data_IF_201235624405
#
_entry.id   IF_201235624405
#
_cell.length_a   1.000
_cell.length_b   1.000
_cell.length_c   1.000
_cell.angle_alpha   90.00
_cell.angle_beta   90.00
_cell.angle_gamma   90.00
#
_symmetry.space_group_name_H-M   'P 1'
#
loop_
_entity.id
_entity.type
_entity.pdbx_description
1 polymer ?
#
# COMPACT_ATOMS: atom_id res chain seq x y z
N UNK A 1 13.52 -4.39 4.98
CA UNK A 1 13.82 -4.30 4.25
C UNK A 1 13.08 -2.96 3.55
N UNK A 2 13.52 -2.11 2.55
CA UNK A 2 13.07 -1.09 2.06
C UNK A 2 12.09 -1.61 0.88
N UNK A 3 10.42 -1.40 0.73
CA UNK A 3 9.80 -1.71 -0.20
C UNK A 3 8.82 -0.37 -0.74
N UNK A 4 8.78 -0.27 -2.43
CA UNK A 4 8.36 1.43 -3.08
C UNK A 4 6.71 0.57 -2.72
N UNK A 5 5.87 1.55 -2.17
CA UNK A 5 4.68 1.20 -2.43
C UNK A 5 4.14 2.12 -2.66
N UNK A 6 2.68 1.92 -3.47
CA UNK A 6 2.53 2.98 -4.36
C UNK A 6 1.13 3.37 -3.19
N UNK A 7 0.61 4.62 -3.25
CA UNK A 7 -0.29 5.43 -2.92
C UNK A 7 -1.38 5.53 -4.02
N UNK A 8 -2.53 5.33 -3.83
CA UNK A 8 -3.40 5.23 -5.23
C UNK A 8 -4.34 6.37 -4.62
N UNK A 9 -4.93 7.68 -5.18
CA UNK A 9 -5.68 9.06 -4.63
C UNK A 9 -6.89 8.42 -5.36
N UNK A 10 -8.20 8.33 -4.42
CA UNK A 10 -9.94 8.45 -5.10
C UNK A 10 -10.13 8.84 -4.12
N UNK A 11 -11.13 9.28 -4.87
CA UNK A 11 -12.89 9.64 -4.57
C UNK A 11 -13.37 8.50 -3.91
N UNK A 12 -14.11 8.83 -2.65
CA UNK A 12 -14.68 7.69 -1.88
C UNK A 12 -16.40 7.37 -2.44
N UNK A 13 -16.32 6.71 -3.21
CA UNK A 13 -17.79 6.48 -4.18
C UNK A 13 -17.45 4.93 -5.21
N UNK A 14 -19.00 4.82 -5.12
CA UNK A 14 -19.13 3.48 -5.55
C UNK A 14 -18.66 2.95 -6.90
N UNK A 15 -17.66 2.24 -6.81
CA UNK A 15 -16.79 1.54 -8.18
C UNK A 15 -15.59 2.02 -7.74
N UNK A 16 -15.24 3.22 -7.20
CA UNK A 16 -13.73 3.37 -7.26
C UNK A 16 -12.37 2.65 -6.79
N UNK A 17 -12.71 1.89 -6.20
CA UNK A 17 -11.76 0.80 -5.75
C UNK A 17 -11.60 -0.14 -7.03
N UNK A 18 -12.27 -0.74 -8.06
CA UNK A 18 -12.33 -1.71 -9.05
C UNK A 18 -11.11 -1.31 -9.80
N UNK A 19 -11.82 0.14 -10.43
CA UNK A 19 -10.64 0.59 -11.63
C UNK A 19 -9.35 0.73 -11.50
N UNK A 20 -8.74 1.36 -10.42
CA UNK A 20 -7.07 1.06 -10.50
C UNK A 20 -6.91 -0.31 -10.28
N UNK A 21 -7.51 -1.25 -9.82
CA UNK A 21 -7.38 -2.76 -9.65
C UNK A 21 -7.39 -3.49 -11.28
N UNK A 22 -8.30 -2.91 -12.06
CA UNK A 22 -7.99 -3.28 -13.78
C UNK A 22 -7.41 -2.62 -14.47
N UNK A 23 -6.81 -1.71 -14.15
CA UNK A 23 -5.15 -0.69 -14.79
C UNK A 23 -4.57 -1.67 -14.59
N UNK A 24 -4.49 -2.61 -13.35
CA UNK A 24 -3.03 -3.08 -13.26
C UNK A 24 -3.37 -4.20 -13.19
N UNK A 25 -3.83 -5.15 -13.19
CA UNK A 25 -4.61 -5.92 -14.32
C UNK A 25 -4.20 -6.42 -15.70
N UNK A 26 -4.50 -4.75 -16.40
CA UNK A 26 -4.25 -5.03 -18.13
C UNK A 26 -2.64 -4.72 -18.54
N UNK A 27 -2.34 -4.09 -17.21
CA UNK A 27 -0.68 -3.82 -17.26
C UNK A 27 0.56 -5.03 -16.53
N UNK A 28 -0.51 -5.79 -16.40
CA UNK A 28 0.54 -7.29 -15.88
C UNK A 28 1.05 -7.00 -14.79
N UNK A 29 0.51 -6.55 -13.74
CA UNK A 29 1.58 -5.90 -12.38
C UNK A 29 0.49 -6.14 -11.04
N UNK A 30 1.11 -7.59 -10.71
CA UNK A 30 0.77 -7.95 -9.59
C UNK A 30 0.86 -7.36 -8.22
N UNK A 31 -0.69 -7.47 -7.63
CA UNK A 31 -0.52 -7.59 -6.02
C UNK A 31 -0.41 -8.07 -5.19
N UNK A 32 0.69 -7.42 -4.30
CA UNK A 32 1.10 -8.70 -3.03
C UNK A 32 0.15 -8.10 -1.88
N UNK A 33 -0.06 -7.31 -1.13
CA UNK A 33 -0.79 -6.89 -0.55
C UNK A 33 -1.57 -5.23 -0.79
N UNK A 34 -2.10 -5.25 0.20
CA UNK A 34 -3.09 -3.91 0.16
C UNK A 34 -3.55 -3.36 1.33
N UNK A 35 -4.27 -2.16 1.69
CA UNK A 35 -4.68 -1.68 2.34
C UNK A 35 -5.33 -0.58 2.00
N UNK A 36 -6.42 0.01 2.46
CA UNK A 36 -7.42 1.06 2.49
C UNK A 36 -7.57 2.29 3.96
N UNK A 37 -7.33 3.24 3.26
CA UNK A 37 -7.81 4.37 4.51
C UNK A 37 -8.35 4.98 3.83
N UNK A 38 -9.91 5.51 4.54
CA UNK A 38 -10.53 6.68 3.80
C UNK A 38 -10.88 7.33 4.72
N UNK A 39 -11.18 8.91 4.34
CA UNK A 39 -11.92 9.71 5.40
C UNK A 39 -13.42 9.69 4.19
N UNK A 40 -14.78 10.42 4.94
CA UNK A 40 -15.98 10.55 4.45
C UNK A 40 -15.87 10.56 2.98
N UNK A 41 -14.89 11.48 2.74
CA UNK A 41 -14.85 11.91 1.03
C UNK A 41 -13.67 11.56 0.16
N UNK A 42 -12.43 10.83 0.86
CA UNK A 42 -11.22 10.22 -0.43
C UNK A 42 -10.73 9.26 0.66
N UNK A 43 -10.34 8.48 -0.50
CA UNK A 43 -9.83 7.24 0.27
C UNK A 43 -8.24 7.27 -0.27
N UNK A 44 -7.59 6.57 0.48
CA UNK A 44 -5.85 6.34 0.25
C UNK A 44 -5.67 4.99 -0.62
N UNK A 45 -5.95 4.37 -1.22
CA UNK A 45 -5.32 3.01 -1.32
C UNK A 45 -3.61 2.74 -1.32
N UNK A 46 -3.34 1.76 -0.52
CA UNK A 46 -1.88 1.83 -0.71
C UNK A 46 -1.54 0.18 -1.03
N UNK A 47 -0.85 0.37 -2.08
CA UNK A 47 -1.02 -1.36 -2.69
C UNK A 47 0.85 -1.25 -2.29
N UNK A 48 1.34 -2.92 -2.40
CA UNK A 48 2.16 -3.32 -2.72
C UNK A 48 2.57 -4.23 -3.61
N UNK A 49 3.00 -3.75 -4.98
CA UNK A 49 2.81 -4.78 -6.78
C UNK A 49 4.29 -5.34 -6.85
N UNK A 50 4.49 -6.03 -7.74
CA UNK A 50 5.89 -7.10 -8.15
C UNK A 50 6.69 -5.96 -9.04
N UNK A 51 5.72 -4.73 -9.44
CA UNK A 51 6.90 -3.87 -10.40
C UNK A 51 6.10 -2.41 -10.28
N UNK A 52 6.48 -1.63 -9.08
CA UNK A 52 5.94 -0.88 -8.72
C UNK A 52 5.89 0.69 -10.39
N UNK A 53 7.12 0.47 -10.98
CA UNK A 53 7.54 1.72 -11.59
C UNK A 53 6.44 1.77 -12.88
N UNK A 54 6.19 0.12 -12.96
CA UNK A 54 5.08 0.00 -13.88
C UNK A 54 3.96 0.21 -13.67
N UNK A 55 3.41 0.08 -12.27
CA UNK A 55 2.05 0.01 -12.11
C UNK A 55 2.09 1.93 -11.84
N UNK A 56 3.32 2.62 -11.21
CA UNK A 56 2.92 3.89 -11.22
C UNK A 56 2.71 4.42 -12.57
N UNK A 57 3.28 4.12 -13.60
CA UNK A 57 3.00 4.74 -15.11
C UNK A 57 1.86 4.33 -15.70
N UNK A 58 0.96 3.45 -15.71
CA UNK A 58 -0.04 2.28 -15.76
C UNK A 58 -1.36 3.27 -15.32
N UNK A 59 -1.14 3.75 -13.97
CA UNK A 59 -2.16 4.17 -13.38
C UNK A 59 -1.93 5.68 -13.86
N UNK A 60 -1.22 6.36 -13.86
CA UNK A 60 -1.19 7.62 -14.22
C UNK A 60 -1.76 8.30 -15.64
N UNK A 61 -1.23 7.04 -16.37
CA UNK A 61 -1.82 7.08 -17.91
C UNK A 61 -3.59 6.95 -17.84
N UNK A 62 -4.15 6.51 -17.02
CA UNK A 62 -5.52 6.31 -16.97
C UNK A 62 -6.22 7.32 -15.86
N UNK A 63 -5.09 8.69 -15.67
CA UNK A 63 -5.59 9.70 -14.50
C UNK A 63 -5.37 9.47 -13.46
N UNK A 64 -5.03 8.25 -12.76
CA UNK A 64 -4.84 8.56 -11.25
C UNK A 64 -3.55 9.47 -10.62
N UNK A 65 -4.00 9.69 -9.25
CA UNK A 65 -3.12 10.37 -8.83
C UNK A 65 -2.22 9.44 -8.01
N UNK A 66 -0.90 8.94 -8.36
CA UNK A 66 -0.15 8.27 -7.77
C UNK A 66 1.54 8.56 -6.95
N UNK A 67 1.61 8.39 -5.57
CA UNK A 67 2.96 8.75 -5.20
C UNK A 67 3.38 7.23 -4.87
N UNK A 68 4.67 7.00 -4.66
CA UNK A 68 5.69 5.91 -4.93
C UNK A 68 6.55 6.45 -3.17
N UNK A 69 6.28 5.61 -1.93
CA UNK A 69 6.63 5.66 -1.01
C UNK A 69 7.30 4.48 -0.44
N UNK A 70 8.84 4.72 0.19
CA UNK A 70 9.31 3.79 0.73
C UNK A 70 8.44 3.58 2.43
N UNK A 71 8.33 2.24 2.30
CA UNK A 71 8.28 1.83 3.50
C UNK A 71 9.00 0.67 3.81
N UNK A 72 8.86 0.15 5.29
CA UNK A 72 10.06 -0.71 5.53
C UNK A 72 9.04 -2.25 6.10
N UNK A 73 9.09 -3.33 5.03
CA UNK A 73 8.95 -4.82 5.53
C UNK A 73 9.78 -5.36 5.93
N UNK A 74 8.56 -6.12 6.75
CA UNK A 74 9.65 -6.86 8.18
C UNK A 74 8.56 -8.05 8.41
N UNK A 75 10.39 -9.15 8.08
CA UNK A 75 9.53 -10.64 8.50
C UNK A 75 9.89 -10.71 9.46
N UNK A 76 8.45 -11.80 10.11
CA UNK A 76 7.96 -12.03 11.57
C UNK A 76 7.15 -13.57 11.61
N UNK A 77 7.47 -14.49 12.57
CA UNK A 77 7.48 -15.38 12.48
C UNK A 77 5.31 -15.64 12.62
N UNK A 78 4.52 -15.96 11.75
CA UNK A 78 3.47 -16.07 11.50
C UNK A 78 2.67 -17.39 12.91
N UNK A 79 2.82 -16.80 14.19
CA UNK A 79 2.52 -17.59 15.36
C UNK A 79 2.22 -16.21 16.66
N UNK A 80 1.32 -16.64 17.56
CA UNK A 80 0.81 -15.70 18.47
C UNK A 80 2.00 -14.98 19.38
N UNK A 81 1.93 -13.61 18.92
CA UNK A 81 2.77 -12.90 19.68
C UNK A 81 4.33 -12.78 18.30
N UNK A 82 4.06 -13.12 17.14
CA UNK A 82 5.07 -12.59 15.92
C UNK A 82 5.01 -11.14 15.80
N UNK A 83 4.28 -9.98 16.22
CA UNK A 83 3.56 -8.46 15.59
C UNK A 83 4.13 -8.36 16.96
N UNK A 84 4.12 -8.58 18.01
CA UNK A 84 3.82 -8.18 19.56
C UNK A 84 5.60 -7.40 19.39
N UNK A 85 6.12 -8.77 19.03
CA UNK A 85 7.40 -8.93 19.21
C UNK A 85 8.23 -7.51 18.41
N UNK A 86 7.49 -7.52 17.13
CA UNK A 86 8.06 -6.46 16.22
C UNK A 86 8.11 -5.08 16.76
N UNK A 87 6.91 -4.83 17.05
CA UNK A 87 5.95 -3.63 17.76
C UNK A 87 6.93 -3.41 19.15
N UNK A 88 7.26 -4.09 20.13
CA UNK A 88 8.12 -3.91 21.27
C UNK A 88 9.66 -3.24 20.50
N UNK A 89 9.99 -3.61 19.83
CA UNK A 89 11.74 -3.28 18.99
C UNK A 89 10.93 -1.51 18.71
N UNK A 90 9.88 -1.33 17.97
CA UNK A 90 9.23 0.02 17.53
C UNK A 90 9.28 1.05 18.68
N UNK A 91 8.79 0.36 19.57
CA UNK A 91 8.32 1.18 20.86
C UNK A 91 9.61 1.85 21.29
N UNK A 92 10.64 0.58 22.30
CA UNK A 92 11.67 0.56 22.53
C UNK A 92 12.71 1.55 21.75
N UNK A 93 12.97 1.71 20.42
CA UNK A 93 13.43 2.76 19.80
C UNK A 93 12.46 4.22 19.19
N UNK A 94 11.81 4.57 20.50
CA UNK A 94 10.67 5.48 19.96
C UNK A 94 10.17 5.98 18.85
N UNK A 95 10.25 5.12 17.93
CA UNK A 95 9.17 5.54 16.79
C UNK A 95 8.41 5.34 16.54
N UNK A 96 7.63 6.59 15.90
CA UNK A 96 6.01 6.01 16.07
C UNK A 96 5.77 5.56 15.02
N UNK A 97 4.71 4.85 14.87
CA UNK A 97 3.84 4.13 13.83
C UNK A 97 3.05 4.77 13.23
N UNK A 98 3.21 5.33 11.86
CA UNK A 98 1.42 5.63 11.29
C UNK A 98 0.93 4.71 10.85
N UNK A 99 0.98 3.57 10.10
CA UNK A 99 0.11 2.46 9.39
C UNK A 99 1.33 1.54 9.60
N UNK A 100 0.41 0.47 10.13
CA UNK A 100 0.75 -0.78 8.89
C UNK A 100 -0.22 -1.85 8.40
N UNK A 101 0.55 -3.06 7.86
CA UNK A 101 -0.14 -3.98 7.23
C UNK A 101 0.12 -5.25 6.58
#
# INVERSE_FOLDING_TARGET
>A
MKIKQLSIFLQNKMGSLAKPLEVLTVANVNIRAMCMADTSEFGILRLVVDDPIKGKEALEENNFLVKITDIIGVEMNDTPGGLTTVLDVIKDNLIDLEYLY
#
